data_IF_417749501037
#
_entry.id   IF_417749501037
#
_cell.length_a   1.000
_cell.length_b   1.000
_cell.length_c   1.000
_cell.angle_alpha   90.00
_cell.angle_beta   90.00
_cell.angle_gamma   90.00
#
_symmetry.space_group_name_H-M   'P 1'
#
loop_
_entity.id
_entity.type
_entity.pdbx_description
1 polymer ?
#
# COMPACT_ATOMS: atom_id res chain seq x y z
N UNK A 1 5.16 15.00 -8.42
CA UNK A 1 3.45 14.22 -8.29
C UNK A 1 3.81 13.43 -6.98
N UNK A 2 3.48 13.72 -5.50
CA UNK A 2 3.23 12.65 -4.62
C UNK A 2 2.71 11.49 -4.89
N UNK A 3 3.75 10.53 -3.89
CA UNK A 3 3.13 9.01 -4.80
C UNK A 3 2.56 8.64 -3.21
N UNK A 4 1.76 8.38 -3.37
CA UNK A 4 0.85 7.54 -1.91
C UNK A 4 0.60 5.63 -2.06
N UNK A 5 2.19 5.49 -0.98
CA UNK A 5 2.28 4.61 -0.65
C UNK A 5 1.31 3.61 0.65
N UNK A 6 0.50 2.60 0.09
CA UNK A 6 -0.11 1.87 1.19
C UNK A 6 0.96 0.91 2.20
N UNK A 7 0.49 0.98 3.51
CA UNK A 7 1.97 0.41 4.12
C UNK A 7 0.95 -0.37 5.36
N UNK A 8 1.70 -1.70 5.25
CA UNK A 8 1.04 -2.81 6.31
C UNK A 8 2.20 -3.22 6.96
N UNK A 9 1.77 -3.34 8.65
CA UNK A 9 2.90 -4.51 9.52
C UNK A 9 4.10 -5.45 8.72
N UNK A 10 2.56 -6.15 8.14
CA UNK A 10 3.41 -7.41 7.05
C UNK A 10 3.94 -7.45 6.24
N UNK A 11 3.77 -6.26 5.42
CA UNK A 11 4.76 -6.41 4.56
C UNK A 11 6.20 -5.32 4.92
N UNK A 12 7.09 -6.25 5.28
CA UNK A 12 8.00 -5.79 5.83
C UNK A 12 9.30 -4.71 4.92
N UNK A 13 9.25 -4.74 3.80
CA UNK A 13 9.64 -3.90 2.87
C UNK A 13 9.54 -2.51 3.16
N UNK A 14 7.99 -2.07 2.67
CA UNK A 14 7.39 -1.03 2.88
C UNK A 14 7.45 -0.43 4.36
N UNK A 15 7.35 -1.53 5.12
CA UNK A 15 7.48 -1.10 6.82
C UNK A 15 8.39 -0.29 7.18
N UNK A 16 9.77 -1.15 6.27
CA UNK A 16 11.39 -0.50 6.49
C UNK A 16 10.89 0.86 6.22
N UNK A 17 10.69 0.95 4.44
CA UNK A 17 10.95 1.70 4.02
C UNK A 17 10.03 3.52 4.94
N UNK A 18 9.08 2.73 5.28
CA UNK A 18 8.45 4.51 5.79
C UNK A 18 9.43 4.62 7.26
N UNK A 19 10.21 3.92 7.73
CA UNK A 19 10.52 4.53 8.99
C UNK A 19 12.33 5.09 8.87
N UNK A 20 12.80 4.62 7.46
CA UNK A 20 14.06 4.68 6.91
C UNK A 20 14.12 6.26 6.31
N UNK A 21 15.02 7.22 6.95
CA UNK A 21 15.37 8.63 6.27
C UNK A 21 15.47 8.77 5.21
N UNK A 22 14.92 9.13 3.95
CA UNK A 22 14.83 9.44 2.72
C UNK A 22 14.89 8.61 1.71
N UNK A 23 14.09 7.36 2.41
CA UNK A 23 13.78 6.04 1.08
C UNK A 23 12.64 6.77 0.39
N UNK A 24 12.90 6.05 -0.91
CA UNK A 24 12.08 6.38 -2.02
C UNK A 24 12.31 8.59 -2.23
N UNK A 25 12.73 9.37 -1.69
CA UNK A 25 12.29 10.29 -1.63
C UNK A 25 12.60 10.88 -3.03
N UNK A 26 13.14 10.41 -4.37
CA UNK A 26 12.88 10.81 -6.06
C UNK A 26 11.71 10.69 -6.22
N UNK A 27 10.27 9.88 -5.49
CA UNK A 27 8.90 9.39 -5.85
C UNK A 27 8.37 10.65 -4.77
N UNK A 28 8.81 11.29 -3.97
CA UNK A 28 8.26 12.29 -3.45
C UNK A 28 6.85 11.36 -2.27
N UNK A 29 7.46 10.75 -1.46
CA UNK A 29 6.37 9.56 -1.02
C UNK A 29 5.76 10.07 0.04
N UNK A 30 4.20 9.52 0.09
CA UNK A 30 3.13 9.86 1.12
C UNK A 30 3.16 8.17 1.59
N UNK A 31 3.60 7.98 3.13
CA UNK A 31 3.44 6.65 3.60
C UNK A 31 1.85 6.71 3.64
N UNK A 32 0.86 5.67 4.05
CA UNK A 32 -0.77 5.84 4.13
C UNK A 32 -0.64 4.43 4.96
N UNK A 33 -0.73 4.44 6.49
CA UNK A 33 -0.74 3.28 6.77
C UNK A 33 -2.42 2.40 6.81
N UNK A 34 -2.36 1.05 6.58
CA UNK A 34 -3.40 0.53 6.59
C UNK A 34 -3.34 -0.77 7.05
N UNK A 35 -4.82 -0.91 8.27
CA UNK A 35 -4.93 -1.99 9.06
C UNK A 35 -4.82 -3.43 8.39
N UNK A 36 -5.47 -3.88 7.29
CA UNK A 36 -5.82 -5.25 6.90
C UNK A 36 -5.22 -4.98 5.26
N UNK A 37 -4.45 -6.33 4.90
CA UNK A 37 -4.60 -6.29 3.66
C UNK A 37 -5.41 -6.77 2.68
N UNK A 38 -6.67 -7.25 3.26
CA UNK A 38 -8.39 -7.36 2.00
C UNK A 38 -8.64 -5.82 1.96
N UNK A 39 -7.93 -4.68 2.82
CA UNK A 39 -8.70 -3.21 2.60
C UNK A 39 -7.98 -2.49 1.30
N UNK A 40 -6.48 -2.74 0.76
CA UNK A 40 -5.96 -2.28 -0.56
C UNK A 40 -6.66 -2.44 -1.45
N UNK A 41 -7.31 -3.20 -1.76
CA UNK A 41 -7.99 -2.91 -3.34
C UNK A 41 -8.89 -2.10 -2.95
N UNK A 42 -9.75 -1.78 -2.01
CA UNK A 42 -10.59 -0.73 -1.84
C UNK A 42 -9.98 0.60 -1.61
N UNK A 43 -8.66 0.56 -0.84
CA UNK A 43 -7.97 2.18 -1.12
C UNK A 43 -7.28 2.34 -2.67
N UNK A 44 -7.00 1.46 -3.12
CA UNK A 44 -6.72 1.36 -4.36
C UNK A 44 -7.62 2.34 -5.24
N UNK A 45 -8.71 1.79 -5.23
CA UNK A 45 -9.57 2.22 -6.12
C UNK A 45 -10.56 2.92 -5.48
N UNK A 46 -10.36 3.52 -4.54
CA UNK A 46 -10.79 4.78 -3.98
C UNK A 46 -9.78 5.81 -4.08
N UNK A 47 -8.71 5.72 -4.93
CA UNK A 47 -7.52 6.34 -4.92
C UNK A 47 -7.10 7.12 -3.85
N UNK A 48 -7.36 6.58 -2.57
CA UNK A 48 -6.66 6.73 -1.37
C UNK A 48 -4.96 6.72 -1.34
N UNK A 49 -4.95 5.95 -1.92
CA UNK A 49 -3.14 4.86 -2.38
C UNK A 49 -2.69 4.64 -3.68
N UNK A 50 -2.27 5.02 -4.17
CA UNK A 50 -1.81 4.53 -5.85
C UNK A 50 -0.87 3.34 -5.40
N UNK A 51 -0.40 3.24 -4.47
CA UNK A 51 0.05 1.71 -4.63
C UNK A 51 0.25 1.12 -3.31
N UNK A 52 0.66 -0.46 -3.22
CA UNK A 52 0.80 -1.09 -1.69
C UNK A 52 1.42 -2.32 -2.04
N UNK A 53 2.11 -3.26 -1.44
CA UNK A 53 2.11 -4.48 -0.75
C UNK A 53 1.81 -5.09 -0.18
N UNK A 54 0.91 -6.41 -0.51
CA UNK A 54 0.27 -7.29 0.32
C UNK A 54 0.96 -8.74 -0.46
N UNK A 55 -0.03 -9.47 0.44
CA UNK A 55 -0.21 -11.12 0.03
C UNK A 55 -0.53 -11.13 -1.17
N UNK A 56 -1.26 -12.53 -2.00
CA UNK A 56 -1.39 -12.69 -2.66
C UNK A 56 -3.06 -13.30 -2.72
N UNK A 57 -3.33 -13.36 -1.42
CA UNK A 57 -4.69 -13.82 -1.08
C UNK A 57 -5.95 -12.59 -1.56
N UNK A 58 -5.29 -11.39 -0.57
CA UNK A 58 -6.40 -9.85 -0.41
C UNK A 58 -6.73 -9.81 -2.06
N UNK A 59 -5.27 -9.22 -3.34
CA UNK A 59 -5.96 -9.48 -4.57
C UNK A 59 -6.56 -10.27 -5.31
N UNK A 60 -6.46 -11.54 -4.85
CA UNK A 60 -7.40 -12.69 -5.92
C UNK A 60 -8.74 -12.69 -5.26
N UNK A 61 -9.09 -12.31 -3.74
CA UNK A 61 -10.32 -12.03 -2.85
C UNK A 61 -11.53 -10.80 -3.45
N UNK A 62 -10.19 -10.15 -3.56
CA UNK A 62 -10.80 -8.88 -4.23
C UNK A 62 -11.55 -8.83 -6.11
N UNK A 63 -10.43 -9.45 -6.60
CA UNK A 63 -10.99 -9.67 -8.26
C UNK A 63 -12.14 -10.54 -8.11
N UNK A 64 -11.85 -11.44 -7.64
CA UNK A 64 -13.43 -12.21 -7.13
C UNK A 64 -14.85 -11.64 -6.78
N UNK A 65 -14.50 -10.79 -6.11
CA UNK A 65 -15.25 -9.81 -5.84
C UNK A 65 -15.90 -8.65 -6.15
N UNK A 66 -15.55 -8.51 -7.79
CA UNK A 66 -15.53 -7.32 -8.77
C UNK A 66 -14.92 -6.42 -8.79
N UNK A 67 -13.54 -6.14 -7.59
CA UNK A 67 -12.73 -4.81 -7.31
C UNK A 67 -11.61 -4.38 -7.55
#
# INVERSE_FOLDING_TARGET
MTLRIGVHPNNIHLALAERWPGALASLDPVFVPYAEGRDSAALLRDSTIDLCGTGSTPPIAAEAAGL
#
